data_IF_856165751318
#
_entry.id   IF_856165751318
#
_cell.length_a   1.000
_cell.length_b   1.000
_cell.length_c   1.000
_cell.angle_alpha   90.00
_cell.angle_beta   90.00
_cell.angle_gamma   90.00
#
_symmetry.space_group_name_H-M   'P 1'
#
loop_
_entity.id
_entity.type
_entity.pdbx_description
1 polymer ?
#
# COMPACT_ATOMS: atom_id res chain seq x y z
N UNK A 1 -22.51 48.63 -0.16
CA UNK A 1 -22.91 47.45 0.78
C UNK A 1 -23.50 46.59 0.01
N UNK A 2 -23.29 45.17 0.18
CA UNK A 2 -24.23 44.37 -0.30
C UNK A 2 -24.73 43.42 0.58
N UNK A 3 -25.74 43.27 0.83
CA UNK A 3 -26.60 42.03 1.84
C UNK A 3 -26.83 41.16 1.22
N UNK A 4 -26.56 39.74 1.65
CA UNK A 4 -26.20 38.78 0.84
C UNK A 4 -27.04 37.66 2.33
N UNK A 5 -28.41 37.31 1.28
CA UNK A 5 -29.53 36.55 2.64
C UNK A 5 -29.44 35.04 2.30
N UNK A 6 -29.29 34.32 3.69
CA UNK A 6 -29.19 32.87 3.48
C UNK A 6 -30.82 32.12 3.74
N UNK A 7 -31.62 31.32 3.41
CA UNK A 7 -32.46 30.62 4.39
C UNK A 7 -31.50 29.22 5.04
N UNK A 8 -32.56 29.49 5.88
CA UNK A 8 -31.85 28.21 7.54
C UNK A 8 -32.62 27.74 6.68
N UNK A 9 -32.70 26.68 5.79
CA UNK A 9 -33.53 25.00 6.17
C UNK A 9 -33.22 24.27 7.15
N UNK A 10 -33.95 24.01 7.92
CA UNK A 10 -34.52 23.63 9.03
C UNK A 10 -33.38 22.50 9.20
N UNK A 11 -32.06 22.72 9.56
CA UNK A 11 -31.60 21.61 10.10
C UNK A 11 -31.23 21.72 11.71
N UNK A 12 -31.41 20.19 12.54
CA UNK A 12 -31.37 20.23 13.88
C UNK A 12 -30.08 20.77 14.25
N UNK A 13 -30.12 21.83 14.82
CA UNK A 13 -29.20 22.15 15.85
C UNK A 13 -28.61 20.50 16.28
N UNK A 14 -26.89 20.30 16.01
CA UNK A 14 -26.73 19.47 17.34
C UNK A 14 -26.67 19.76 18.52
N UNK A 15 -27.27 19.22 19.37
CA UNK A 15 -27.57 19.86 21.01
C UNK A 15 -25.80 19.60 21.39
N UNK A 16 -24.54 20.47 21.65
CA UNK A 16 -23.37 20.58 22.22
C UNK A 16 -23.76 19.82 23.63
N UNK A 17 -22.79 18.94 23.75
CA UNK A 17 -23.07 17.66 24.73
C UNK A 17 -22.42 18.82 25.90
N UNK A 18 -23.42 18.96 27.21
CA UNK A 18 -23.25 19.60 28.21
C UNK A 18 -22.09 19.37 28.86
N UNK A 19 -21.42 18.57 28.60
CA UNK A 19 -19.99 18.14 29.39
C UNK A 19 -18.70 19.02 28.71
N UNK A 20 -19.20 19.60 27.44
CA UNK A 20 -18.09 21.06 26.97
C UNK A 20 -18.26 21.79 27.52
N UNK A 21 -19.32 21.97 27.82
CA UNK A 21 -19.17 23.48 28.66
C UNK A 21 -19.31 23.64 29.58
N UNK A 22 -19.37 22.13 30.45
CA UNK A 22 -18.69 22.17 31.79
C UNK A 22 -17.00 22.19 32.11
N UNK A 23 -16.30 21.57 31.11
CA UNK A 23 -14.98 22.39 30.38
C UNK A 23 -14.57 23.05 30.30
N UNK A 24 -15.15 23.91 29.34
CA UNK A 24 -14.80 25.42 28.80
C UNK A 24 -15.17 26.57 30.46
N UNK A 25 -16.50 26.39 31.14
CA UNK A 25 -16.02 26.81 32.16
C UNK A 25 -15.54 26.89 33.57
N UNK A 26 -14.73 25.57 33.59
CA UNK A 26 -13.91 25.36 34.40
C UNK A 26 -12.64 26.03 34.34
N UNK A 27 -12.18 26.02 33.26
CA UNK A 27 -10.88 26.78 32.60
C UNK A 27 -11.02 28.48 32.61
N UNK A 28 -10.57 29.02 33.73
CA UNK A 28 -10.76 30.55 33.69
C UNK A 28 -10.11 31.33 32.25
N UNK A 29 -10.40 32.59 32.19
CA UNK A 29 -9.94 33.08 30.98
C UNK A 29 -8.73 33.19 30.49
N UNK A 30 -8.10 32.62 29.39
CA UNK A 30 -6.74 32.61 29.05
C UNK A 30 -6.37 34.08 28.48
N UNK A 31 -5.56 34.68 29.68
CA UNK A 31 -5.04 35.61 29.31
C UNK A 31 -3.92 35.47 28.20
N UNK A 32 -3.76 35.91 26.79
CA UNK A 32 -3.04 36.11 26.14
C UNK A 32 -1.64 36.84 26.74
N UNK A 33 -0.83 36.02 26.91
CA UNK A 33 0.70 36.62 27.65
C UNK A 33 1.59 36.95 26.86
N UNK A 34 1.22 38.02 26.81
CA UNK A 34 2.40 39.04 25.64
C UNK A 34 3.52 38.99 26.59
N UNK A 35 4.58 38.00 26.25
CA UNK A 35 6.07 38.20 26.43
C UNK A 35 6.79 39.66 26.53
N UNK A 36 6.80 39.87 27.63
CA UNK A 36 7.93 41.50 27.18
C UNK A 36 9.34 41.18 26.33
N UNK A 37 9.17 42.69 25.98
CA UNK A 37 10.56 42.91 24.90
C UNK A 37 11.67 42.23 25.19
N UNK A 38 11.66 42.05 26.83
CA UNK A 38 13.14 41.52 27.20
C UNK A 38 13.13 39.83 27.23
N UNK A 39 12.16 39.29 27.18
CA UNK A 39 12.36 37.70 27.32
C UNK A 39 11.48 37.27 26.23
N UNK A 40 11.50 37.98 24.85
CA UNK A 40 11.23 38.00 23.06
C UNK A 40 13.02 37.53 22.93
N UNK A 41 13.92 39.19 23.29
CA UNK A 41 14.84 38.83 23.24
C UNK A 41 15.86 37.91 23.55
N UNK A 42 15.27 37.39 24.99
CA UNK A 42 15.82 36.23 25.66
C UNK A 42 15.83 34.84 25.35
N UNK A 43 14.88 34.67 24.97
CA UNK A 43 13.76 33.80 23.68
C UNK A 43 14.80 33.68 22.62
N UNK A 44 14.80 34.74 21.75
CA UNK A 44 15.54 35.22 20.77
C UNK A 44 17.08 34.70 20.62
N UNK A 45 17.93 34.76 21.45
CA UNK A 45 18.73 34.89 21.69
C UNK A 45 19.33 33.02 22.44
N UNK A 46 18.43 32.61 23.45
CA UNK A 46 18.32 31.10 23.13
C UNK A 46 17.94 30.49 22.39
N UNK A 47 17.11 30.79 20.85
CA UNK A 47 17.03 30.20 19.30
C UNK A 47 18.53 30.17 18.99
N UNK A 48 19.05 31.57 18.87
CA UNK A 48 20.06 31.82 18.26
C UNK A 48 21.42 31.05 18.43
N UNK A 49 21.61 30.68 19.68
CA UNK A 49 22.80 29.94 20.35
C UNK A 49 22.27 28.62 20.70
N UNK A 50 21.02 28.15 20.19
CA UNK A 50 20.90 26.64 19.83
C UNK A 50 21.11 26.25 18.39
N UNK A 51 22.59 26.11 17.89
CA UNK A 51 23.36 24.75 17.12
C UNK A 51 23.06 24.32 17.85
N UNK A 52 21.93 23.09 17.68
CA UNK A 52 22.07 21.62 18.18
C UNK A 52 23.37 21.10 17.38
N UNK A 53 23.59 19.51 17.73
CA UNK A 53 24.76 18.95 17.12
C UNK A 53 24.27 19.00 15.71
N UNK A 54 24.78 19.47 15.12
CA UNK A 54 25.53 19.43 13.22
C UNK A 54 25.10 17.91 13.22
N UNK A 55 23.97 17.17 13.00
CA UNK A 55 23.92 15.95 12.58
C UNK A 55 24.41 16.06 10.83
N UNK A 56 25.38 15.21 10.67
CA UNK A 56 25.91 15.52 9.12
C UNK A 56 24.85 14.96 8.79
N UNK A 57 24.55 15.23 7.42
CA UNK A 57 23.14 14.66 6.38
C UNK A 57 23.73 13.51 6.09
N UNK A 58 23.03 12.64 6.33
CA UNK A 58 22.97 11.26 6.36
C UNK A 58 23.18 10.53 4.74
N UNK A 59 24.40 10.26 4.94
CA UNK A 59 24.66 9.62 3.07
C UNK A 59 24.36 8.29 2.83
N UNK A 60 23.27 7.76 1.90
CA UNK A 60 23.05 7.11 1.15
C UNK A 60 24.19 5.70 1.42
N UNK A 61 24.59 4.69 1.98
CA UNK A 61 25.88 4.11 2.00
C UNK A 61 25.51 2.61 0.82
N UNK A 62 24.38 2.63 0.64
CA UNK A 62 24.36 1.14 -0.12
C UNK A 62 24.45 1.18 -1.35
N UNK A 63 25.23 -0.05 -1.78
CA UNK A 63 25.97 0.31 -2.92
C UNK A 63 24.88 -0.28 -4.17
N UNK A 64 24.72 -0.47 -5.40
CA UNK A 64 23.60 -0.80 -6.78
C UNK A 64 23.75 -2.40 -6.60
N UNK A 65 25.09 -3.03 -6.06
CA UNK A 65 25.13 -4.77 -6.09
C UNK A 65 24.32 -5.21 -4.65
N UNK A 66 24.76 -4.43 -3.74
CA UNK A 66 24.20 -4.51 -2.25
C UNK A 66 22.25 -4.76 -2.19
N UNK A 67 21.94 -3.23 -3.23
CA UNK A 67 20.59 -3.34 -3.36
C UNK A 67 19.78 -4.60 -4.04
N UNK A 68 20.70 -5.02 -5.11
CA UNK A 68 20.67 -5.83 -6.18
C UNK A 68 20.21 -6.80 -5.18
N UNK A 69 21.30 -7.76 -4.45
CA UNK A 69 21.44 -8.50 -3.89
C UNK A 69 20.27 -8.91 -2.74
N UNK A 70 20.00 -8.34 -1.73
CA UNK A 70 19.04 -7.35 -1.00
C UNK A 70 17.68 -7.91 -1.28
N UNK A 71 16.79 -7.37 -2.94
CA UNK A 71 15.90 -7.52 -3.53
C UNK A 71 16.05 -9.05 -4.07
N UNK A 72 16.96 -9.92 -4.05
CA UNK A 72 17.37 -10.90 -4.28
C UNK A 72 16.93 -11.97 -3.34
N UNK A 73 17.06 -11.60 -2.43
CA UNK A 73 16.90 -12.17 -0.86
C UNK A 73 15.52 -12.16 -0.50
N UNK A 74 15.06 -11.47 -1.32
CA UNK A 74 13.46 -11.08 -1.05
C UNK A 74 12.32 -10.00 -0.15
N UNK A 75 13.69 -8.85 0.17
CA UNK A 75 13.53 -7.71 0.61
C UNK A 75 12.44 -6.57 0.13
N UNK A 76 12.00 -6.27 0.58
CA UNK A 76 10.96 -4.97 0.41
C UNK A 76 11.43 -4.02 0.06
N UNK A 77 11.20 -2.63 -1.71
CA UNK A 77 11.85 -1.87 -1.15
C UNK A 77 11.29 -0.91 0.28
N UNK A 78 10.01 -1.18 0.90
CA UNK A 78 10.00 -0.34 1.90
C UNK A 78 11.21 -0.43 3.15
N UNK A 79 11.01 -1.94 3.01
CA UNK A 79 12.49 -2.50 4.38
C UNK A 79 13.68 -1.79 3.62
N UNK A 80 14.11 -1.69 3.03
CA UNK A 80 15.50 -1.22 2.36
C UNK A 80 14.81 -0.07 2.62
N UNK A 81 14.30 1.03 2.37
CA UNK A 81 13.83 2.42 2.75
C UNK A 81 13.91 2.85 4.10
N UNK A 82 13.44 1.53 4.97
CA UNK A 82 13.76 1.93 6.50
C UNK A 82 14.82 1.88 6.77
N UNK A 83 15.89 0.75 6.44
CA UNK A 83 17.08 0.70 6.92
C UNK A 83 18.11 0.87 6.48
N UNK A 84 18.11 1.46 5.02
CA UNK A 84 19.18 1.99 4.83
C UNK A 84 18.66 2.97 3.94
N UNK A 85 17.64 4.10 4.12
CA UNK A 85 17.45 5.48 3.74
C UNK A 85 16.50 6.29 4.69
N UNK A 86 16.79 5.60 6.06
CA UNK A 86 15.46 6.41 7.25
C UNK A 86 14.36 6.94 6.49
N UNK A 87 13.52 6.10 6.18
CA UNK A 87 12.09 6.41 5.34
C UNK A 87 11.83 7.38 4.61
N UNK A 88 12.73 7.96 3.87
CA UNK A 88 12.86 8.67 3.10
C UNK A 88 12.84 8.49 1.48
N UNK A 89 11.99 8.29 0.99
CA UNK A 89 11.65 7.53 -0.65
C UNK A 89 12.25 7.81 -1.53
N UNK A 90 12.61 9.58 -1.50
CA UNK A 90 12.76 9.95 -2.42
C UNK A 90 14.23 10.21 -2.93
N UNK A 91 14.98 9.61 -1.35
CA UNK A 91 16.72 9.34 -1.83
C UNK A 91 16.50 7.75 -2.53
N UNK A 92 16.27 6.69 -1.82
CA UNK A 92 16.21 5.83 -2.71
C UNK A 92 15.76 5.94 -3.92
N UNK A 93 14.93 6.92 -5.05
CA UNK A 93 14.19 7.23 -5.74
C UNK A 93 15.07 7.55 -6.86
N UNK A 94 15.93 8.76 -6.17
CA UNK A 94 17.29 9.10 -6.75
C UNK A 94 18.28 8.51 -6.77
N UNK A 95 18.79 7.28 -6.01
CA UNK A 95 19.46 6.47 -6.21
C UNK A 95 19.61 5.56 -7.53
N UNK A 96 17.78 4.63 -7.44
CA UNK A 96 17.33 3.67 -8.32
C UNK A 96 17.69 4.62 -9.63
N UNK A 97 17.23 6.14 -9.65
CA UNK A 97 17.79 6.21 -11.20
C UNK A 97 19.03 6.67 -11.40
N UNK A 98 20.15 7.35 -11.05
CA UNK A 98 21.34 6.63 -11.02
C UNK A 98 21.96 5.74 -11.43
N UNK A 99 21.01 4.57 -11.04
CA UNK A 99 21.66 3.32 -11.18
C UNK A 99 21.01 3.02 -12.68
N UNK A 100 20.18 3.64 -13.26
CA UNK A 100 19.03 3.62 -14.47
C UNK A 100 18.08 2.18 -14.06
N UNK A 101 17.46 1.71 -12.75
CA UNK A 101 16.59 1.07 -12.55
C UNK A 101 15.31 1.76 -12.03
N UNK A 102 14.81 2.32 -13.39
CA UNK A 102 13.73 3.13 -12.82
C UNK A 102 12.06 2.71 -12.74
N UNK A 103 12.08 1.74 -13.17
CA UNK A 103 11.28 0.94 -13.55
C UNK A 103 11.39 -0.41 -12.62
N UNK A 104 10.06 -1.39 -12.35
CA UNK A 104 10.05 -2.68 -11.79
C UNK A 104 10.80 -3.58 -13.20
N UNK A 105 9.92 -3.46 -14.16
CA UNK A 105 11.08 -4.45 -15.08
C UNK A 105 12.38 -4.14 -15.84
N UNK A 106 13.07 -3.10 -14.97
CA UNK A 106 14.34 -2.85 -15.37
C UNK A 106 15.15 -3.19 -14.21
N UNK A 107 14.17 -2.98 -12.68
CA UNK A 107 14.86 -3.63 -11.61
C UNK A 107 15.13 -5.40 -12.24
N UNK A 108 13.45 -6.05 -12.67
CA UNK A 108 13.30 -7.53 -12.57
C UNK A 108 14.78 -7.77 -13.20
N UNK A 109 15.50 -7.35 -14.46
CA UNK A 109 15.95 -7.29 -15.49
C UNK A 109 17.93 -7.12 -15.10
N UNK A 110 18.09 -6.50 -14.30
CA UNK A 110 19.06 -6.24 -13.34
C UNK A 110 19.10 -7.22 -12.75
N UNK A 111 18.26 -7.72 -11.49
CA UNK A 111 18.24 -9.19 -10.95
C UNK A 111 18.82 -10.39 -11.82
N UNK A 112 18.03 -10.51 -12.65
CA UNK A 112 17.91 -11.44 -13.51
C UNK A 112 19.44 -11.45 -14.42
N UNK A 113 20.13 -10.18 -14.61
CA UNK A 113 20.99 -10.44 -15.21
C UNK A 113 22.15 -11.07 -14.02
N UNK A 114 22.59 -10.43 -12.45
CA UNK A 114 22.92 -10.28 -11.67
C UNK A 114 22.92 -12.40 -11.13
N UNK A 115 21.69 -12.50 -11.23
CA UNK A 115 21.67 -14.00 -10.61
C UNK A 115 22.57 -14.67 -11.88
N UNK A 116 22.28 -14.61 -13.51
CA UNK A 116 22.55 -15.45 -14.38
C UNK A 116 24.30 -15.20 -14.30
N UNK A 117 24.73 -13.98 -13.93
CA UNK A 117 26.06 -13.73 -14.13
C UNK A 117 27.15 -14.56 -12.68
N UNK A 118 26.47 -14.33 -10.85
CA UNK A 118 26.92 -15.07 -10.38
C UNK A 118 26.53 -16.98 -10.98
N UNK A 119 25.52 -17.40 -11.84
CA UNK A 119 25.50 -18.83 -12.12
C UNK A 119 27.28 -19.69 -13.35
N UNK A 120 27.38 -20.28 -12.71
CA UNK A 120 28.52 -20.76 -12.75
C UNK A 120 28.07 -22.41 -13.91
N UNK A 121 29.25 -22.66 -14.56
CA UNK A 121 29.57 -23.55 -15.91
C UNK A 121 28.68 -25.08 -14.50
N UNK A 122 29.65 -25.34 -13.46
CA UNK A 122 28.94 -26.47 -12.66
C UNK A 122 27.86 -26.55 -12.12
N UNK A 123 27.03 -24.98 -11.65
CA UNK A 123 25.24 -25.31 -10.93
C UNK A 123 24.94 -25.70 -12.40
N UNK A 124 25.20 -25.32 -13.59
CA UNK A 124 24.38 -25.45 -14.64
C UNK A 124 24.33 -27.03 -14.95
N UNK A 125 25.44 -27.91 -14.64
CA UNK A 125 25.63 -29.23 -15.56
C UNK A 125 24.88 -30.02 -13.61
N UNK A 126 25.08 -29.33 -12.91
CA UNK A 126 24.81 -30.21 -11.62
C UNK A 126 23.10 -30.23 -12.17
N UNK A 127 22.03 -29.14 -12.53
CA UNK A 127 21.05 -28.76 -12.47
C UNK A 127 20.68 -30.09 -13.67
N UNK A 128 21.29 -30.12 -14.90
CA UNK A 128 21.56 -31.00 -15.74
C UNK A 128 20.96 -32.44 -15.54
N UNK A 129 22.57 -33.06 -14.70
CA UNK A 129 21.88 -33.85 -14.35
C UNK A 129 21.39 -34.52 -13.37
N UNK A 130 20.88 -33.25 -12.61
CA UNK A 130 19.47 -33.28 -12.22
C UNK A 130 18.05 -33.72 -12.86
N UNK A 131 18.26 -33.52 -14.32
CA UNK A 131 17.18 -33.57 -15.09
C UNK A 131 16.69 -32.59 -15.74
N UNK A 132 16.91 -31.00 -15.09
CA UNK A 132 15.85 -30.03 -15.03
C UNK A 132 16.28 -29.81 -16.83
N UNK A 133 15.38 -29.15 -17.59
CA UNK A 133 15.46 -28.78 -17.95
C UNK A 133 16.26 -27.07 -18.57
N UNK A 134 16.57 -26.96 -19.71
CA UNK A 134 17.63 -25.41 -20.14
C UNK A 134 16.43 -24.41 -19.89
N UNK A 135 15.38 -24.46 -20.04
CA UNK A 135 13.97 -23.66 -19.74
C UNK A 135 13.45 -23.56 -18.60
N UNK A 136 13.60 -24.94 -17.77
CA UNK A 136 13.50 -25.02 -16.55
C UNK A 136 14.45 -23.74 -15.49
N UNK A 137 15.58 -24.31 -16.01
CA UNK A 137 16.68 -23.53 -15.49
C UNK A 137 16.79 -21.69 -15.83
N UNK A 138 16.70 -21.88 -17.00
CA UNK A 138 16.25 -19.98 -17.54
C UNK A 138 15.36 -19.48 -16.28
N UNK A 139 14.40 -20.28 -16.49
CA UNK A 139 12.68 -20.04 -15.68
C UNK A 139 13.59 -19.43 -14.45
N UNK A 140 14.11 -20.61 -13.62
CA UNK A 140 14.47 -20.26 -12.03
C UNK A 140 15.49 -18.65 -11.86
N UNK A 141 15.92 -18.71 -12.90
CA UNK A 141 17.11 -17.80 -12.85
C UNK A 141 16.65 -16.45 -13.22
N UNK A 142 15.26 -16.20 -13.68
CA UNK A 142 14.47 -15.10 -14.07
C UNK A 142 15.35 -14.83 -15.42
N UNK A 143 16.08 -15.53 -16.43
CA UNK A 143 17.31 -14.86 -17.27
C UNK A 143 16.42 -14.85 -18.67
N UNK A 144 16.32 -13.64 -19.67
CA UNK A 144 15.91 -13.78 -20.41
C UNK A 144 16.50 -14.69 -21.87
N UNK A 145 15.88 -15.48 -22.33
CA UNK A 145 16.45 -16.31 -23.95
C UNK A 145 18.06 -15.56 -24.43
N UNK A 146 18.07 -14.74 -24.60
CA UNK A 146 19.30 -13.85 -25.30
C UNK A 146 20.69 -13.69 -24.65
N UNK A 147 20.48 -13.29 -22.93
CA UNK A 147 21.59 -13.26 -22.55
C UNK A 147 21.93 -14.87 -21.37
N UNK A 148 20.90 -15.47 -21.87
CA UNK A 148 21.21 -17.27 -21.06
C UNK A 148 21.64 -17.87 -22.05
N UNK A 149 21.60 -17.78 -23.67
CA UNK A 149 22.19 -18.13 -24.40
C UNK A 149 23.58 -18.13 -24.98
N UNK A 150 23.54 -16.45 -24.38
CA UNK A 150 25.19 -16.07 -24.70
C UNK A 150 26.10 -16.35 -24.26
N UNK A 151 25.40 -16.86 -22.28
CA UNK A 151 26.50 -17.74 -21.41
C UNK A 151 26.42 -18.87 -21.70
N UNK A 152 25.52 -19.99 -22.35
CA UNK A 152 25.86 -21.25 -22.73
C UNK A 152 26.90 -21.31 -23.83
N UNK A 153 26.80 -20.14 -24.51
CA UNK A 153 28.10 -19.90 -25.84
C UNK A 153 29.34 -19.90 -25.33
N UNK A 154 29.90 -18.81 -24.36
CA UNK A 154 30.67 -18.29 -23.40
C UNK A 154 31.21 -19.84 -22.51
N UNK A 155 30.46 -20.53 -22.10
CA UNK A 155 30.89 -21.94 -21.85
C UNK A 155 31.04 -22.83 -22.53
N UNK A 156 30.76 -22.90 -24.00
CA UNK A 156 30.81 -23.76 -25.06
C UNK A 156 29.57 -24.64 -25.04
N UNK A 157 28.54 -24.91 -24.20
CA UNK A 157 27.97 -25.93 -24.10
C UNK A 157 26.34 -25.71 -24.74
N UNK A 158 26.37 -24.59 -25.51
CA UNK A 158 25.09 -23.96 -26.70
C UNK A 158 24.61 -25.06 -27.35
N UNK A 159 25.48 -26.31 -28.19
CA UNK A 159 24.95 -27.08 -28.85
C UNK A 159 24.99 -28.60 -27.98
N UNK A 160 23.82 -28.94 -28.46
CA UNK A 160 23.46 -30.14 -27.37
C UNK A 160 24.25 -31.21 -27.73
N UNK A 161 25.09 -31.35 -28.96
CA UNK A 161 26.08 -32.30 -28.74
C UNK A 161 27.33 -32.33 -27.73
N UNK A 162 27.76 -30.71 -27.65
CA UNK A 162 28.75 -30.53 -26.69
C UNK A 162 28.10 -30.39 -24.92
N UNK A 163 26.71 -30.09 -25.04
CA UNK A 163 26.11 -30.83 -23.57
C UNK A 163 26.50 -32.02 -22.92
N UNK A 164 25.45 -33.01 -24.79
CA UNK A 164 25.82 -34.50 -23.83
C UNK A 164 26.98 -35.23 -24.07
N UNK A 165 27.97 -34.67 -24.32
CA UNK A 165 29.90 -34.88 -24.15
C UNK A 165 29.92 -34.31 -22.81
N UNK A 166 30.00 -33.66 -22.34
CA UNK A 166 30.20 -32.84 -20.89
C UNK A 166 29.50 -33.07 -20.07
N UNK A 167 28.08 -34.13 -20.48
CA UNK A 167 27.37 -34.86 -19.35
C UNK A 167 27.35 -36.12 -19.30
N UNK A 168 28.03 -37.08 -20.76
CA UNK A 168 28.87 -38.20 -20.42
C UNK A 168 30.01 -38.50 -20.28
N UNK A 169 30.92 -37.25 -19.54
CA UNK A 169 32.25 -37.71 -18.98
C UNK A 169 31.59 -38.07 -17.60
N UNK A 170 32.21 -39.01 -17.67
CA UNK A 170 32.20 -39.87 -15.45
C UNK A 170 33.09 -38.94 -14.87
N UNK A 171 31.98 -38.71 -13.59
CA UNK A 171 32.99 -38.58 -12.63
C UNK A 171 33.44 -40.03 -12.34
N UNK A 172 35.04 -39.78 -11.81
CA UNK A 172 35.53 -41.36 -11.96
C UNK A 172 34.55 -42.39 -10.34
N UNK A 173 33.60 -43.11 -11.06
CA UNK A 173 33.58 -44.27 -9.82
C UNK A 173 34.56 -45.50 -10.37
N UNK A 174 35.46 -46.73 -9.67
CA UNK A 174 36.27 -47.64 -10.16
C UNK A 174 35.18 -48.74 -10.62
N UNK A 175 35.96 -49.41 -11.53
CA UNK A 175 35.75 -51.16 -11.72
C UNK A 175 34.26 -51.04 -13.63
N UNK A 176 35.13 -51.39 -14.01
CA UNK A 176 35.18 -52.87 -14.90
C UNK A 176 34.34 -53.59 -14.77
N UNK A 177 33.22 -54.39 -16.01
CA UNK A 177 34.60 -55.11 -16.89
C UNK A 177 33.99 -55.30 -18.03
N UNK A 178 34.16 -55.09 -19.42
CA UNK A 178 33.41 -55.48 -20.67
C UNK A 178 33.15 -57.07 -20.77
N UNK A 179 32.29 -57.52 -22.12
CA UNK A 179 32.54 -58.36 -23.30
C UNK A 179 31.55 -58.50 -23.74
N UNK A 180 31.81 -58.80 -25.02
CA UNK A 180 30.72 -59.02 -26.23
C UNK A 180 31.16 -60.14 -27.29
N UNK A 181 29.82 -60.66 -28.11
CA UNK A 181 29.80 -61.71 -29.43
C UNK A 181 29.23 -62.66 -28.79
N UNK A 182 28.14 -62.92 -30.06
CA UNK A 182 27.41 -63.80 -30.63
C UNK A 182 27.98 -64.37 -31.97
N UNK A 183 28.02 -65.56 -32.45
CA UNK A 183 26.49 -66.03 -32.84
C UNK A 183 26.62 -67.28 -32.91
N UNK A 184 25.02 -67.99 -33.13
CA UNK A 184 24.60 -69.09 -34.18
C UNK A 184 25.25 -70.50 -34.67
N UNK A 185 23.76 -71.54 -34.11
CA UNK A 185 23.61 -72.56 -34.55
C UNK A 185 23.96 -73.67 -35.10
N UNK A 186 23.85 -74.80 -34.58
CA UNK A 186 23.50 -75.85 -35.36
C UNK A 186 23.16 -77.27 -34.66
N UNK A 187 22.57 -77.39 -34.11
CA UNK A 187 20.81 -78.46 -34.56
C UNK A 187 21.38 -80.03 -34.33
N UNK A 188 20.89 -80.37 -33.11
CA UNK A 188 19.94 -81.90 -32.71
C UNK A 188 20.66 -82.98 -31.77
N UNK A 189 21.88 -83.41 -32.00
CA UNK A 189 22.25 -84.72 -31.19
C UNK A 189 22.93 -84.17 -29.80
N UNK A 190 23.46 -82.65 -29.68
CA UNK A 190 23.97 -82.34 -28.37
C UNK A 190 22.96 -82.08 -27.43
N UNK A 191 21.97 -81.37 -27.84
CA UNK A 191 20.98 -81.02 -26.96
C UNK A 191 20.37 -82.23 -25.63
N UNK A 192 20.17 -83.26 -26.46
CA UNK A 192 19.72 -84.70 -25.02
C UNK A 192 20.96 -84.94 -24.15
N UNK A 193 22.65 -84.90 -25.17
CA UNK A 193 24.02 -85.17 -24.55
C UNK A 193 23.88 -83.63 -23.42
N UNK A 194 23.67 -82.77 -23.90
CA UNK A 194 23.63 -80.90 -23.12
C UNK A 194 22.74 -81.51 -21.77
N UNK A 195 21.28 -81.66 -22.54
CA UNK A 195 20.17 -81.73 -21.51
C UNK A 195 20.45 -82.84 -20.25
N UNK A 196 21.10 -83.70 -20.22
CA UNK A 196 21.57 -84.93 -19.93
C UNK A 196 22.82 -84.42 -18.38
N UNK A 197 23.72 -83.92 -19.53
CA UNK A 197 24.71 -82.99 -18.96
C UNK A 197 25.16 -81.87 -17.81
N UNK A 198 23.93 -81.23 -18.06
CA UNK A 198 23.32 -79.85 -17.58
C UNK A 198 21.92 -80.13 -16.63
N UNK A 199 21.97 -81.62 -16.73
CA UNK A 199 21.24 -82.16 -15.51
C UNK A 199 22.10 -82.79 -14.03
N UNK A 200 23.34 -83.51 -14.90
CA UNK A 200 24.34 -84.33 -13.90
C UNK A 200 24.77 -82.62 -13.53
N UNK A 201 25.11 -81.95 -14.33
CA UNK A 201 26.42 -80.37 -13.85
C UNK A 201 25.03 -79.52 -12.86
N UNK A 202 24.28 -79.03 -13.09
CA UNK A 202 22.72 -78.69 -12.18
C UNK A 202 23.06 -79.54 -10.71
N UNK A 203 22.89 -81.32 -10.76
CA UNK A 203 23.21 -82.00 -9.93
C UNK A 203 24.10 -81.70 -8.96
N UNK A 204 25.48 -81.34 -9.99
CA UNK A 204 26.71 -81.65 -9.18
C UNK A 204 26.92 -80.01 -8.72
N UNK A 205 26.30 -79.39 -9.34
CA UNK A 205 26.33 -77.41 -8.76
C UNK A 205 25.89 -77.62 -7.74
N UNK A 206 24.52 -78.12 -7.30
CA UNK A 206 23.72 -78.81 -6.48
C UNK A 206 24.11 -79.00 -5.55
N UNK A 207 25.03 -80.06 -5.10
CA UNK A 207 25.61 -80.74 -4.81
C UNK A 207 26.86 -80.09 -4.01
N UNK A 208 27.12 -79.41 -4.85
CA UNK A 208 28.86 -78.74 -4.61
C UNK A 208 28.51 -77.10 -4.00
N UNK A 209 27.21 -76.42 -4.15
CA UNK A 209 26.70 -75.41 -3.99
C UNK A 209 25.93 -75.59 -2.12
N UNK A 210 25.43 -77.02 -1.90
CA UNK A 210 25.05 -77.36 -0.58
C UNK A 210 25.90 -78.13 -0.01
N UNK A 211 27.23 -78.21 -0.66
CA UNK A 211 28.25 -78.32 0.34
C UNK A 211 29.47 -77.70 0.86
N UNK A 212 29.42 -76.34 0.48
CA UNK A 212 29.86 -75.29 0.25
C UNK A 212 29.35 -73.48 1.06
N UNK A 213 28.41 -73.77 1.93
CA UNK A 213 28.05 -73.10 2.84
C UNK A 213 29.04 -73.74 4.21
N UNK A 214 29.86 -72.99 4.04
CA UNK A 214 30.68 -73.85 5.39
C UNK A 214 29.82 -72.77 7.02
N UNK A 215 29.60 -73.39 7.86
CA UNK A 215 28.83 -73.50 8.81
C UNK A 215 29.26 -71.51 9.38
N UNK A 216 30.45 -71.24 8.64
CA UNK A 216 31.04 -69.77 9.17
C UNK A 216 30.50 -68.69 8.11
N UNK A 217 29.94 -69.48 6.91
CA UNK A 217 28.78 -68.78 6.40
C UNK A 217 27.42 -68.61 6.39
N UNK A 218 26.99 -69.72 6.77
CA UNK A 218 25.81 -69.54 7.44
C UNK A 218 25.55 -68.34 8.71
N UNK A 219 26.75 -68.38 9.34
CA UNK A 219 26.22 -67.61 10.73
C UNK A 219 26.97 -66.05 10.28
N UNK A 220 27.15 -65.70 9.09
CA UNK A 220 27.70 -64.38 8.32
C UNK A 220 26.36 -63.96 7.50
N UNK A 221 25.69 -65.24 7.07
CA UNK A 221 24.32 -64.88 6.89
C UNK A 221 23.13 -64.06 7.63
N UNK A 222 23.41 -65.14 9.05
CA UNK A 222 22.19 -65.02 9.82
C UNK A 222 22.36 -63.81 10.59
N UNK A 223 23.79 -62.89 10.71
CA UNK A 223 24.13 -61.59 11.32
C UNK A 223 24.20 -60.69 10.20
N UNK A 224 23.79 -60.84 9.12
CA UNK A 224 23.44 -60.02 7.93
C UNK A 224 21.69 -59.85 7.77
N UNK A 225 21.02 -61.10 8.11
CA UNK A 225 19.30 -60.96 8.40
C UNK A 225 19.07 -60.51 9.38
N UNK A 226 20.16 -60.15 10.68
CA UNK A 226 20.06 -59.42 11.70
C UNK A 226 19.91 -57.79 11.73
N UNK A 227 21.14 -57.26 11.00
CA UNK A 227 21.65 -56.33 10.61
C UNK A 227 20.12 -55.83 9.47
N UNK A 228 19.74 -56.63 7.97
CA UNK A 228 19.05 -56.22 7.45
C UNK A 228 17.48 -56.28 8.31
N UNK A 229 17.20 -56.60 9.59
CA UNK A 229 15.77 -56.60 10.19
C UNK A 229 15.74 -55.08 11.14
N UNK A 230 17.12 -55.18 11.73
CA UNK A 230 17.68 -53.40 12.27
C UNK A 230 16.81 -52.80 11.47
N UNK A 231 18.00 -52.40 9.82
CA UNK A 231 17.78 -51.66 9.03
C UNK A 231 16.38 -51.29 8.75
N UNK A 232 15.36 -52.35 8.55
CA UNK A 232 14.05 -52.36 8.28
C UNK A 232 13.72 -51.13 9.25
N UNK A 233 13.75 -51.82 10.16
CA UNK A 233 13.09 -50.98 11.57
C UNK A 233 13.46 -49.71 11.40
N UNK A 234 14.73 -49.38 11.82
CA UNK A 234 15.24 -47.70 11.50
C UNK A 234 14.20 -47.15 10.21
N UNK A 235 13.97 -47.84 9.02
CA UNK A 235 13.62 -47.36 7.48
C UNK A 235 12.00 -46.97 8.42
N UNK A 236 11.83 -47.54 9.26
CA UNK A 236 9.98 -47.88 9.52
C UNK A 236 9.61 -46.51 10.37
N UNK A 237 10.63 -45.95 11.21
CA UNK A 237 10.48 -45.45 12.28
C UNK A 237 10.72 -43.87 11.54
N UNK A 238 11.97 -43.72 10.54
CA UNK A 238 11.99 -42.45 10.03
C UNK A 238 10.78 -42.43 8.97
N UNK A 239 10.31 -43.11 8.59
CA UNK A 239 8.97 -42.99 7.82
C UNK A 239 7.81 -42.40 8.25
N UNK A 240 7.60 -43.06 9.29
CA UNK A 240 6.64 -42.85 10.60
C UNK A 240 6.72 -41.45 10.98
N UNK A 241 8.35 -40.99 11.15
CA UNK A 241 8.62 -39.44 11.15
C UNK A 241 8.66 -38.14 10.62
N UNK A 242 8.61 -39.02 9.17
CA UNK A 242 8.72 -38.10 7.97
C UNK A 242 7.18 -37.65 7.84
N UNK A 243 6.28 -38.93 7.50
CA UNK A 243 4.86 -38.85 7.83
C UNK A 243 3.85 -38.15 8.75
N UNK A 244 4.57 -37.80 9.95
CA UNK A 244 3.75 -37.18 10.86
C UNK A 244 4.00 -35.54 10.36
N UNK A 245 5.69 -35.20 10.54
CA UNK A 245 6.44 -34.16 10.15
C UNK A 245 5.74 -33.14 8.30
N UNK A 246 5.30 -34.82 7.75
CA UNK A 246 4.46 -34.05 6.23
C UNK A 246 3.02 -33.77 6.66
N UNK A 247 2.34 -34.40 7.65
CA UNK A 247 1.25 -33.87 8.14
C UNK A 247 0.90 -32.73 9.01
N UNK A 248 2.03 -32.60 9.86
CA UNK A 248 2.33 -31.42 10.62
C UNK A 248 2.43 -29.81 9.59
N UNK A 249 3.55 -29.85 8.74
CA UNK A 249 3.50 -28.88 7.81
C UNK A 249 2.25 -28.84 6.70
N UNK A 250 1.36 -29.61 6.54
CA UNK A 250 0.08 -29.55 5.83
C UNK A 250 -1.12 -28.53 6.71
N UNK A 251 -1.02 -28.99 8.20
CA UNK A 251 -1.70 -28.46 8.64
C UNK A 251 -1.22 -26.87 9.27
N UNK A 252 -0.25 -26.74 9.77
CA UNK A 252 0.70 -25.14 9.23
C UNK A 252 0.52 -24.41 7.92
N UNK A 253 0.21 -24.99 7.23
CA UNK A 253 0.11 -24.27 5.30
C UNK A 253 -1.29 -24.19 5.29
N UNK A 254 -2.35 -25.07 6.04
CA UNK A 254 -3.86 -24.59 6.06
C UNK A 254 -3.99 -23.50 6.72
N UNK A 255 -3.34 -23.57 8.19
CA UNK A 255 -3.84 -22.23 9.01
C UNK A 255 -3.12 -20.97 8.49
N UNK A 256 -2.11 -21.28 7.35
CA UNK A 256 -1.39 -20.13 6.59
C UNK A 256 -2.05 -19.40 6.32
N UNK A 257 -2.84 -20.66 5.05
CA UNK A 257 -3.96 -19.72 4.13
C UNK A 257 -5.03 -19.48 4.84
N UNK A 258 -5.66 -19.88 5.61
CA UNK A 258 -6.40 -19.31 6.20
C UNK A 258 -6.26 -17.67 6.43
N UNK A 259 -5.28 -17.64 7.04
CA UNK A 259 -4.46 -16.05 7.69
C UNK A 259 -4.48 -15.46 6.49
N UNK A 260 -3.66 -15.82 5.49
CA UNK A 260 -3.37 -14.93 4.43
C UNK A 260 -4.62 -14.46 3.70
N UNK A 261 -5.93 -15.24 3.27
CA UNK A 261 -7.00 -14.93 3.02
C UNK A 261 -7.99 -13.69 4.16
N UNK A 262 -7.98 -13.64 5.44
CA UNK A 262 -8.38 -12.63 5.95
C UNK A 262 -7.68 -11.66 5.82
N UNK A 263 -6.43 -11.69 5.64
CA UNK A 263 -5.60 -10.80 5.64
C UNK A 263 -5.62 -9.54 4.34
N UNK A 264 -5.83 -10.36 2.96
CA UNK A 264 -6.23 -10.05 2.08
C UNK A 264 -7.77 -9.58 2.22
N UNK A 265 -8.71 -9.68 2.46
CA UNK A 265 -9.81 -9.57 3.12
C UNK A 265 -9.66 -8.11 3.96
N UNK A 266 -9.42 -8.20 5.00
CA UNK A 266 -8.96 -6.55 5.30
C UNK A 266 -7.89 -5.56 4.72
N UNK A 267 -7.15 -5.74 4.10
CA UNK A 267 -6.53 -5.30 2.91
C UNK A 267 -7.20 -4.33 2.00
N UNK A 268 -8.69 -5.46 1.58
CA UNK A 268 -9.55 -4.87 0.52
C UNK A 268 -10.56 -4.08 1.00
N UNK A 269 -10.73 -4.25 2.26
CA UNK A 269 -11.46 -3.24 3.14
C UNK A 269 -10.74 -2.35 3.34
N UNK A 270 -9.71 -1.95 3.32
CA UNK A 270 -8.89 -0.63 4.11
C UNK A 270 -8.50 -0.20 2.49
N UNK A 271 -8.96 -0.24 1.64
CA UNK A 271 -8.53 -0.16 0.37
C UNK A 271 -9.51 1.17 0.25
N UNK A 272 -10.65 0.12 -0.40
CA UNK A 272 -12.06 0.59 -0.32
C UNK A 272 -12.54 1.92 1.19
N UNK A 273 -12.08 1.61 2.37
CA UNK A 273 -12.19 2.84 3.19
C UNK A 273 -11.31 4.10 2.81
N UNK A 274 -10.66 4.08 1.95
CA UNK A 274 -8.88 4.92 1.65
C UNK A 274 -9.75 5.99 0.36
N UNK A 275 -10.36 5.00 -0.67
CA UNK A 275 -10.77 5.83 -1.55
C UNK A 275 -12.11 6.52 -1.17
N UNK A 276 -12.98 6.07 -0.36
CA UNK A 276 -14.23 6.51 0.29
C UNK A 276 -13.59 8.20 0.82
N UNK A 277 -12.22 8.17 1.48
CA UNK A 277 -11.96 9.10 2.30
C UNK A 277 -10.95 9.96 1.17
N UNK A 278 -10.41 10.02 0.42
CA UNK A 278 -9.80 10.59 -0.69
C UNK A 278 -11.33 11.33 -2.02
N UNK A 279 -12.16 10.74 -1.72
CA UNK A 279 -13.32 10.96 -2.71
C UNK A 279 -13.82 12.01 -1.38
N UNK A 280 -13.86 12.01 -0.54
CA UNK A 280 -14.11 13.51 0.67
C UNK A 280 -13.45 14.43 0.70
N UNK A 281 -11.92 14.06 0.73
CA UNK A 281 -11.40 15.10 0.82
C UNK A 281 -11.34 16.13 -0.49
N UNK A 282 -11.20 15.37 -2.17
CA UNK A 282 -11.23 16.39 -2.77
C UNK A 282 -12.90 16.83 -2.98
N UNK A 283 -14.10 16.51 -2.49
CA UNK A 283 -15.08 17.27 -2.69
C UNK A 283 -14.80 18.38 -1.29
N UNK A 284 -14.03 18.10 -0.24
CA UNK A 284 -13.87 19.27 0.52
C UNK A 284 -12.82 20.63 0.10
N UNK A 285 -11.73 20.07 -0.44
CA UNK A 285 -11.37 20.82 -1.23
C UNK A 285 -11.93 21.67 -2.44
N UNK A 286 -12.85 21.09 -3.11
CA UNK A 286 -13.51 21.99 -4.26
C UNK A 286 -14.22 23.21 -3.22
N UNK A 287 -14.70 22.87 -2.20
CA UNK A 287 -15.15 23.69 -1.30
C UNK A 287 -15.32 24.85 -0.93
N UNK A 288 -13.43 24.37 -0.41
CA UNK A 288 -12.69 25.50 -0.12
C UNK A 288 -12.26 26.64 -1.00
N UNK A 289 -11.99 25.78 -2.57
CA UNK A 289 -11.98 26.49 -3.44
C UNK A 289 -13.06 27.93 -3.72
N UNK A 290 -14.01 26.94 -3.98
CA UNK A 290 -15.50 28.06 -3.92
C UNK A 290 -15.40 28.94 -3.16
N UNK A 291 -15.42 28.85 -1.66
CA UNK A 291 -15.46 29.81 -0.47
C UNK A 291 -14.05 30.97 -0.95
N UNK A 292 -13.10 30.31 -1.23
CA UNK A 292 -12.03 31.06 -1.41
C UNK A 292 -12.01 32.07 -2.45
N UNK A 293 -12.79 31.80 -3.67
CA UNK A 293 -13.02 32.29 -4.71
C UNK A 293 -13.86 33.70 -4.03
N UNK A 294 -14.69 32.71 -3.64
CA UNK A 294 -16.05 33.96 -3.07
C UNK A 294 -15.64 34.71 -2.51
N UNK A 295 -14.32 34.31 -1.60
CA UNK A 295 -14.30 35.88 -0.80
C UNK A 295 -13.22 36.71 -1.14
N UNK A 296 -12.25 36.54 -2.28
CA UNK A 296 -11.58 36.81 -3.33
C UNK A 296 -12.57 38.05 -4.34
N UNK A 297 -13.85 37.56 -4.74
CA UNK A 297 -15.01 38.24 -5.46
C UNK A 297 -15.17 39.12 -4.37
N UNK A 298 -15.75 39.28 -3.85
CA UNK A 298 -16.31 40.23 -2.62
C UNK A 298 -15.30 40.54 -1.68
N UNK A 299 -13.67 40.88 -1.81
CA UNK A 299 -12.79 41.73 -1.51
C UNK A 299 -13.19 43.39 -1.71
N UNK A 300 -13.17 43.78 0.04
CA UNK A 300 -13.86 45.42 0.04
C UNK A 300 -15.62 45.71 0.40
N UNK A 301 -16.10 44.39 0.44
CA UNK A 301 -17.75 44.56 0.94
C UNK A 301 -17.63 44.13 2.34
N UNK A 302 -18.45 44.31 3.20
CA UNK A 302 -19.34 44.31 4.72
C UNK A 302 -20.19 43.27 4.12
N UNK A 303 -20.40 42.25 4.33
CA UNK A 303 -21.69 41.20 4.63
C UNK A 303 -22.37 41.17 5.56
N UNK A 304 -23.71 41.59 5.59
CA UNK A 304 -24.33 41.54 6.76
C UNK A 304 -25.46 40.42 6.29
N UNK A 305 -25.17 39.11 7.12
CA UNK A 305 -25.99 38.11 7.21
C UNK A 305 -27.49 38.41 8.20
N UNK A 306 -28.99 38.61 7.29
CA UNK A 306 -30.17 39.05 8.17
C UNK A 306 -30.92 37.70 7.80
N UNK A 307 -31.19 37.35 9.15
CA UNK A 307 -32.51 36.28 8.58
C UNK A 307 -33.69 36.63 7.71
N UNK A 308 -34.24 36.02 7.01
CA UNK A 308 -35.67 35.94 6.81
C UNK A 308 -36.30 36.00 7.27
N UNK A 309 -37.07 36.61 8.22
CA UNK A 309 -38.42 36.40 9.20
C UNK A 309 -39.82 36.60 8.03
N UNK A 310 -40.56 35.51 8.72
CA UNK A 310 -41.81 35.48 8.05
C UNK A 310 -42.72 37.04 8.54
N UNK A 311 -42.92 38.02 8.16
CA UNK A 311 -43.59 39.27 8.44
C UNK A 311 -44.99 38.82 8.57
N UNK A 312 -45.52 39.92 9.70
CA UNK A 312 -46.61 39.62 9.98
C UNK A 312 -47.57 40.21 8.52
N UNK A 313 -48.93 41.06 8.84
CA UNK A 313 -49.16 42.19 7.72
C UNK A 313 -48.40 43.39 7.36
N UNK A 314 -48.29 43.61 5.99
CA UNK A 314 -47.50 44.63 5.72
C UNK A 314 -47.72 46.02 6.47
N UNK A 315 -48.81 46.28 6.72
CA UNK A 315 -48.94 47.56 7.21
C UNK A 315 -48.69 47.26 8.81
N UNK A 316 -48.53 46.67 9.49
CA UNK A 316 -47.99 46.38 11.08
C UNK A 316 -46.61 46.25 10.45
N UNK A 317 -46.05 45.82 9.33
CA UNK A 317 -44.02 45.88 9.58
C UNK A 317 -43.79 47.41 8.96
N UNK A 318 -44.77 48.17 8.06
CA UNK A 318 -44.30 49.59 7.54
C UNK A 318 -44.34 50.72 8.99
N UNK A 319 -45.76 49.82 9.65
CA UNK A 319 -45.63 51.00 11.70
C UNK A 319 -44.22 50.73 11.84
N UNK A 320 -43.68 49.33 12.23
CA UNK A 320 -42.03 48.88 12.56
C UNK A 320 -41.61 49.45 12.30
N UNK A 321 -41.04 49.23 10.58
CA UNK A 321 -40.43 50.46 10.45
C UNK A 321 -40.17 51.70 10.46
N UNK A 322 -41.54 52.91 10.71
CA UNK A 322 -41.34 54.23 10.90
C UNK A 322 -40.71 54.06 12.29
N UNK A 323 -41.29 53.19 12.88
CA UNK A 323 -41.03 53.36 14.78
C UNK A 323 -39.51 53.02 15.37
N UNK A 324 -38.96 51.98 13.96
CA UNK A 324 -37.69 51.61 14.35
C UNK A 324 -36.41 52.85 13.66
N UNK A 325 -36.72 53.48 12.73
CA UNK A 325 -36.29 54.77 12.45
C UNK A 325 -36.56 55.96 13.62
N UNK A 326 -37.43 55.72 14.04
CA UNK A 326 -37.52 57.20 15.35
C UNK A 326 -36.58 56.91 16.44
N UNK A 327 -36.35 55.60 16.55
CA UNK A 327 -36.04 54.88 17.82
C UNK A 327 -34.23 55.22 17.59
N UNK A 328 -34.07 54.76 16.21
CA UNK A 328 -32.39 55.21 16.10
C UNK A 328 -32.22 56.36 15.61
N UNK A 329 -33.00 57.81 15.45
CA UNK A 329 -32.69 58.89 15.36
C UNK A 329 -32.22 59.61 17.06
N UNK A 330 -33.35 58.93 17.55
CA UNK A 330 -33.09 59.58 19.14
C UNK A 330 -31.96 58.67 19.70
N UNK A 331 -31.42 57.68 19.41
CA UNK A 331 -30.09 57.15 19.75
C UNK A 331 -28.55 58.13 19.53
N UNK A 332 -28.93 58.04 17.98
CA UNK A 332 -28.22 58.84 17.48
C UNK A 332 -27.98 60.54 17.76
N UNK A 333 -29.11 61.07 17.93
CA UNK A 333 -29.23 62.51 18.76
C UNK A 333 -28.95 62.60 20.24
N UNK A 334 -29.04 61.28 21.23
CA UNK A 334 -28.57 61.46 22.23
C UNK A 334 -27.29 61.75 22.76
N UNK A 335 -27.06 62.79 23.37
CA UNK A 335 -25.72 63.44 24.11
C UNK A 335 -24.64 62.05 24.13
N UNK A 336 -24.71 60.93 24.66
CA UNK A 336 -24.35 59.83 24.78
C UNK A 336 -24.24 58.80 23.67
N UNK A 337 -23.92 59.20 22.38
CA UNK A 337 -24.48 58.17 21.33
C UNK A 337 -22.99 57.25 21.49
N UNK A 338 -23.64 55.82 21.94
CA UNK A 338 -22.93 54.94 21.54
C UNK A 338 -23.28 54.12 20.92
N UNK A 339 -21.49 54.51 20.14
CA UNK A 339 -21.31 53.28 19.06
C UNK A 339 -21.83 51.83 18.70
N UNK A 340 -22.00 51.47 19.35
CA UNK A 340 -22.32 49.94 19.78
C UNK A 340 -24.36 50.45 19.92
N UNK A 341 -24.61 50.62 20.63
CA UNK A 341 -25.71 50.95 20.67
C UNK A 341 -26.37 51.47 19.13
N UNK A 342 -26.11 52.58 18.54
CA UNK A 342 -26.23 52.83 17.29
C UNK A 342 -26.49 51.88 16.22
N UNK A 343 -25.32 50.71 16.18
CA UNK A 343 -25.50 50.15 15.24
C UNK A 343 -26.54 48.77 15.81
N UNK A 344 -26.30 48.47 17.02
CA UNK A 344 -27.44 47.56 17.40
C UNK A 344 -28.96 48.05 16.87
N UNK A 345 -29.16 49.21 16.86
CA UNK A 345 -30.48 49.75 16.34
C UNK A 345 -30.86 49.64 14.96
N UNK A 346 -29.53 50.41 14.54
CA UNK A 346 -29.40 49.79 12.57
C UNK A 346 -29.64 48.84 12.58
N UNK A 347 -29.09 47.72 13.08
CA UNK A 347 -29.07 46.48 13.23
C UNK A 347 -30.86 45.45 12.57
N UNK A 348 -31.41 46.36 13.65
CA UNK A 348 -32.94 45.92 14.21
C UNK A 348 -33.94 46.72 13.20
N UNK A 349 -33.28 47.34 12.51
CA UNK A 349 -34.46 48.44 11.65
C UNK A 349 -33.77 48.10 10.40
N UNK A 350 -32.95 47.19 9.83
CA UNK A 350 -32.65 46.29 8.71
C UNK A 350 -33.13 45.16 9.10
N UNK A 351 -32.86 44.39 9.54
CA UNK A 351 -33.96 43.13 10.26
C UNK A 351 -35.36 43.63 9.72
N UNK A 352 -35.80 44.47 10.59
CA UNK A 352 -37.83 44.81 10.27
C UNK A 352 -37.84 45.03 8.57
N UNK A 353 -36.71 45.81 7.85
CA UNK A 353 -36.89 45.83 6.53
C UNK A 353 -37.34 44.75 5.95
N UNK A 354 -36.31 43.83 6.11
CA UNK A 354 -36.28 42.66 5.44
C UNK A 354 -37.94 41.83 5.24
N UNK A 355 -38.01 42.02 6.82
CA UNK A 355 -39.19 41.54 7.10
C UNK A 355 -40.72 42.01 6.67
N UNK A 356 -40.64 43.23 6.25
CA UNK A 356 -41.33 44.05 5.27
C UNK A 356 -41.51 43.65 4.11
N UNK A 357 -40.13 43.25 3.45
CA UNK A 357 -39.91 42.94 1.90
C UNK A 357 -40.73 41.89 1.65
N UNK A 358 -40.60 40.77 3.06
CA UNK A 358 -40.94 39.31 2.57
C UNK A 358 -42.48 39.43 2.93
N UNK A 359 -42.76 39.85 3.36
CA UNK A 359 -44.55 40.20 3.89
C UNK A 359 -45.37 40.72 2.40
N UNK A 360 -44.58 41.90 2.27
CA UNK A 360 -45.03 42.25 0.71
C UNK A 360 -44.80 41.10 -0.37
N UNK A 361 -43.78 40.60 -0.44
CA UNK A 361 -43.54 39.80 -1.33
C UNK A 361 -44.47 38.37 -0.97
N UNK A 362 -44.83 37.99 -0.09
CA UNK A 362 -45.70 36.80 0.48
C UNK A 362 -47.17 37.51 -0.23
N UNK A 363 -47.93 38.78 0.23
CA UNK A 363 -49.11 38.90 -0.43
C UNK A 363 -49.03 39.09 -1.82
N UNK A 364 -47.74 39.35 -2.67
CA UNK A 364 -47.77 39.53 -3.90
C UNK A 364 -47.82 37.38 -4.63
N UNK A 365 -47.17 36.98 -4.18
CA UNK A 365 -46.92 35.32 -4.39
C UNK A 365 -48.39 34.64 -3.29
N UNK A 366 -49.31 34.52 -2.95
CA UNK A 366 -50.17 33.91 -2.40
C UNK A 366 -49.64 32.32 -2.43
N UNK A 367 -49.78 31.65 -1.87
CA UNK A 367 -49.76 29.80 -2.01
C UNK A 367 -48.05 29.66 -2.03
N UNK A 368 -47.15 30.44 -2.10
CA UNK A 368 -45.70 30.24 -2.91
C UNK A 368 -45.29 29.21 -0.75
N UNK A 369 -44.76 28.32 -0.94
CA UNK A 369 -44.24 27.69 0.40
C UNK A 369 -42.57 28.36 0.39
N UNK A 370 -42.43 29.28 -0.30
CA UNK A 370 -40.71 29.83 -0.27
C UNK A 370 -40.73 31.22 -0.70
N UNK A 371 -41.00 32.13 0.29
CA UNK A 371 -41.12 33.60 -0.04
C UNK A 371 -39.60 33.83 0.07
N UNK A 372 -38.76 33.81 0.50
CA UNK A 372 -36.98 33.76 0.86
C UNK A 372 -36.32 33.60 -0.61
N UNK A 373 -36.99 32.61 -1.15
CA UNK A 373 -36.49 32.68 -2.70
C UNK A 373 -36.44 34.46 -3.08
N UNK A 374 -37.78 34.65 -3.16
CA UNK A 374 -38.03 36.14 -3.93
C UNK A 374 -37.16 37.37 -3.14
N UNK A 375 -37.34 36.91 -2.33
CA UNK A 375 -36.81 38.09 -0.89
C UNK A 375 -35.13 38.09 -0.98
N UNK A 376 -34.27 36.83 -1.34
CA UNK A 376 -33.10 36.80 -2.32
C UNK A 376 -33.01 37.59 -3.57
N UNK A 377 -33.60 36.87 -4.55
CA UNK A 377 -33.48 37.65 -5.70
C UNK A 377 -34.04 39.39 -5.77
N UNK A 378 -35.15 39.83 -4.75
CA UNK A 378 -35.30 41.29 -4.44
C UNK A 378 -33.70 41.60 -4.23
N UNK A 379 -33.39 41.60 -3.17
CA UNK A 379 -31.92 42.40 -2.85
C UNK A 379 -30.95 42.19 -3.37
N UNK A 380 -30.60 41.07 -4.35
CA UNK A 380 -29.38 40.41 -5.12
C UNK A 380 -29.81 41.35 -6.02
N UNK A 381 -30.71 41.91 -6.81
CA UNK A 381 -31.22 42.45 -8.05
C UNK A 381 -30.64 44.23 -7.12
N UNK A 382 -31.61 44.89 -6.24
CA UNK A 382 -30.83 46.04 -6.00
C UNK A 382 -29.78 46.04 -5.52
N UNK A 383 -28.94 45.09 -4.98
CA UNK A 383 -27.44 45.31 -5.07
C UNK A 383 -26.42 45.48 -5.71
N UNK A 384 -26.56 44.47 -7.16
CA UNK A 384 -26.28 44.43 -8.19
C UNK A 384 -26.15 45.92 -8.97
N UNK A 385 -27.53 46.90 -8.76
CA UNK A 385 -28.00 47.47 -9.71
C UNK A 385 -27.06 49.03 -8.77
N UNK A 386 -26.32 48.70 -7.35
CA UNK A 386 -26.35 49.37 -6.59
C UNK A 386 -24.67 48.95 -6.91
N UNK A 387 -24.15 48.52 -7.44
CA UNK A 387 -22.76 48.09 -7.91
C UNK A 387 -22.32 48.65 -9.22
N UNK A 388 -23.35 48.97 -10.21
CA UNK A 388 -23.50 49.33 -11.34
C UNK A 388 -23.07 50.65 -11.19
N UNK A 389 -23.83 51.10 -10.55
CA UNK A 389 -24.19 52.71 -10.23
C UNK A 389 -22.90 53.35 -9.27
N UNK A 390 -22.11 52.32 -8.82
CA UNK A 390 -21.24 52.78 -7.68
C UNK A 390 -20.11 52.77 -9.12
N UNK A 391 -19.71 51.67 -10.13
CA UNK A 391 -18.68 51.21 -10.79
C UNK A 391 -18.38 52.58 -11.91
N UNK A 392 -20.11 52.99 -12.37
CA UNK A 392 -20.22 54.39 -13.46
C UNK A 392 -19.60 55.61 -12.75
N UNK A 393 -19.46 56.16 -11.04
CA UNK A 393 -19.80 56.83 -10.61
C UNK A 393 -17.39 57.22 -10.31
N UNK A 394 -16.90 55.95 -10.65
CA UNK A 394 -15.56 56.17 -10.17
C UNK A 394 -14.92 55.96 -11.30
N UNK A 395 -15.23 55.15 -12.29
CA UNK A 395 -15.07 55.34 -13.97
C UNK A 395 -15.32 56.70 -14.27
#
# INVERSE_FOLDING_TARGET
MGIEILTVAGGRIPMVDKEVEARSKANGPVVPGQLSPEEMAALNERLAQKAGPQIKPWEPTLSKDDYLQLRIEGKNRRELTLSWFNNEEEKLAKQLREWHIMDRNKEEAAMSKKRLDEFTRDQYLARRVAGESRTKIMRSLGANTDPFYAKLTEWGIKEKAAEDKVLAEPVPADGALSEAVAPAESKQEIAEAFAQLEKQQERAVEKATAKFISEAELDLIAEKDLEIARLNLVVAELTEARDKAVAEAFEQGEKAAIQIELLEGENKRLTSHIDVAEDGIQKLNRRLRELDASRESHRGFVFLRVPVQSGDNPVRQRVNVHRDIERLSEVMESADSDRGKVAAEFFQLVQTYVALVASELAELHPGCKDVAGYVKSFFGFHNQRHMDDAEERVG
#
